data_IF_984010745904
#
_entry.id   IF_984010745904
#
_cell.length_a   1.000
_cell.length_b   1.000
_cell.length_c   1.000
_cell.angle_alpha   90.00
_cell.angle_beta   90.00
_cell.angle_gamma   90.00
#
_symmetry.space_group_name_H-M   'P 1'
#
loop_
_entity.id
_entity.type
_entity.pdbx_description
1 polymer ?
#
# COMPACT_ATOMS: atom_id res chain seq x y z
N UNK A 1 17.15 -9.38 42.63
CA UNK A 1 17.54 -8.15 43.05
C UNK A 1 17.35 -7.71 42.05
N UNK A 2 15.87 -6.64 42.16
CA UNK A 2 16.02 -5.90 40.64
C UNK A 2 16.15 -4.08 41.61
N UNK A 3 16.69 -3.51 41.04
CA UNK A 3 16.96 -2.01 41.48
C UNK A 3 15.96 -1.50 40.66
N UNK A 4 15.38 -0.37 41.48
CA UNK A 4 14.38 0.57 41.39
C UNK A 4 15.03 1.47 40.12
N UNK A 5 14.70 2.04 39.10
CA UNK A 5 14.73 2.97 38.08
C UNK A 5 14.45 4.61 39.18
N UNK A 6 15.58 5.28 39.61
CA UNK A 6 15.29 6.68 39.67
C UNK A 6 15.46 7.21 38.85
N UNK A 7 15.11 8.48 38.44
CA UNK A 7 15.02 9.58 38.32
C UNK A 7 15.76 10.08 36.73
N UNK A 8 16.09 9.37 35.98
CA UNK A 8 17.02 9.70 34.84
C UNK A 8 16.60 9.70 33.78
N UNK A 9 15.15 8.98 33.76
CA UNK A 9 14.59 8.65 32.52
C UNK A 9 14.14 9.97 31.70
N UNK A 10 13.70 11.38 32.20
CA UNK A 10 13.50 12.25 31.52
C UNK A 10 14.17 13.34 30.80
N UNK A 11 15.65 13.07 31.09
CA UNK A 11 16.28 13.92 30.20
C UNK A 11 17.10 13.22 29.05
N UNK A 12 16.95 11.72 28.60
CA UNK A 12 17.26 10.85 27.52
C UNK A 12 15.96 10.68 26.99
N UNK A 13 14.87 11.00 27.10
CA UNK A 13 13.25 11.18 26.82
C UNK A 13 13.19 12.55 25.60
N UNK A 14 14.12 13.63 25.60
CA UNK A 14 13.69 14.92 24.98
C UNK A 14 15.00 14.44 24.24
N UNK A 15 15.47 14.30 23.99
CA UNK A 15 16.51 13.65 22.70
C UNK A 15 15.96 12.80 21.77
N UNK A 16 14.67 11.95 21.88
CA UNK A 16 14.33 11.10 21.53
C UNK A 16 13.26 11.55 20.99
N UNK A 17 12.99 12.51 20.91
CA UNK A 17 11.28 13.13 20.53
C UNK A 17 11.50 13.81 19.28
N UNK A 18 13.06 13.71 18.99
CA UNK A 18 13.27 14.35 17.85
C UNK A 18 13.06 13.25 16.44
N UNK A 19 13.79 11.75 17.04
CA UNK A 19 14.11 10.49 16.02
C UNK A 19 13.09 9.85 15.95
N UNK A 20 12.85 9.88 15.01
CA UNK A 20 11.35 9.04 14.20
C UNK A 20 11.70 7.74 14.26
N UNK A 21 12.51 7.02 13.97
CA UNK A 21 12.75 5.46 14.77
C UNK A 21 12.54 4.97 16.11
N UNK A 22 13.01 6.07 16.94
CA UNK A 22 12.86 5.94 18.42
C UNK A 22 11.25 5.98 18.59
N UNK A 23 10.39 7.03 18.06
CA UNK A 23 8.47 7.04 17.43
C UNK A 23 8.43 5.73 16.89
N UNK A 24 8.91 5.48 16.36
CA UNK A 24 7.95 3.93 15.61
C UNK A 24 8.35 2.66 16.48
N UNK A 25 9.22 2.58 17.00
CA UNK A 25 10.00 1.35 17.60
C UNK A 25 8.77 1.52 19.32
N UNK A 26 8.53 2.98 19.72
CA UNK A 26 7.92 3.31 21.20
C UNK A 26 6.59 2.69 20.90
N UNK A 27 6.30 2.68 19.65
CA UNK A 27 4.83 2.28 18.98
C UNK A 27 4.74 0.80 18.83
N UNK A 28 5.37 0.51 18.35
CA UNK A 28 5.78 -1.41 18.09
C UNK A 28 5.48 -1.57 20.19
N UNK A 29 6.27 -1.17 20.55
CA UNK A 29 6.50 -2.00 22.25
C UNK A 29 5.31 -1.44 22.64
N UNK A 30 4.48 -0.07 22.41
CA UNK A 30 3.28 -0.14 23.34
C UNK A 30 2.32 -0.98 22.56
N UNK A 31 1.77 -1.53 21.10
CA UNK A 31 1.32 -2.07 20.58
C UNK A 31 1.05 -3.50 21.45
N UNK A 32 2.85 -4.33 21.74
CA UNK A 32 2.89 -5.44 21.83
C UNK A 32 2.41 -5.58 23.68
N UNK A 33 2.59 -4.21 24.38
CA UNK A 33 1.55 -4.53 25.97
C UNK A 33 0.02 -4.17 25.47
N UNK A 34 -0.72 -4.56 24.61
CA UNK A 34 -1.94 -4.29 24.45
C UNK A 34 -2.53 -2.45 24.40
N UNK A 35 -1.64 -1.78 24.49
CA UNK A 35 -1.62 -0.39 24.17
C UNK A 35 -2.08 0.18 23.13
N UNK A 36 -3.20 -0.17 22.14
CA UNK A 36 -3.18 -0.09 20.76
C UNK A 36 -3.53 1.07 20.73
N UNK A 37 -4.42 2.26 21.47
CA UNK A 37 -4.07 3.18 21.55
C UNK A 37 -2.97 4.15 21.58
N UNK A 38 -2.53 3.99 22.65
CA UNK A 38 -1.12 4.22 22.58
C UNK A 38 -0.10 4.41 21.70
N UNK A 39 0.14 3.02 20.59
CA UNK A 39 0.46 2.93 19.65
C UNK A 39 0.39 4.01 18.31
N UNK A 40 -1.63 3.92 18.09
CA UNK A 40 -2.01 5.13 17.23
C UNK A 40 -0.93 6.66 17.17
N UNK A 41 -1.56 6.60 18.82
CA UNK A 41 -1.01 8.36 18.78
C UNK A 41 0.22 8.21 18.93
N UNK A 42 1.41 7.10 19.01
CA UNK A 42 2.63 7.70 18.86
C UNK A 42 3.50 7.67 17.48
N UNK A 43 2.73 6.41 16.39
CA UNK A 43 2.76 6.55 15.07
C UNK A 43 1.75 8.14 14.28
N UNK A 44 0.83 7.95 14.53
CA UNK A 44 0.36 9.69 14.32
C UNK A 44 1.21 10.78 14.82
N UNK A 45 2.25 11.04 15.37
CA UNK A 45 2.64 11.87 15.64
C UNK A 45 4.15 12.04 14.91
N UNK A 46 4.33 11.24 14.22
CA UNK A 46 5.45 11.31 13.15
C UNK A 46 5.20 12.05 12.39
N UNK A 47 3.53 12.34 11.85
CA UNK A 47 3.55 13.49 10.59
C UNK A 47 4.03 14.72 11.22
N UNK A 48 4.03 15.12 12.30
CA UNK A 48 4.46 16.53 12.83
C UNK A 48 6.78 16.45 12.83
N UNK A 49 6.92 15.27 13.53
CA UNK A 49 8.45 14.68 13.16
C UNK A 49 9.12 14.53 11.85
N UNK A 50 8.44 14.01 11.32
CA UNK A 50 8.83 14.04 9.67
C UNK A 50 7.90 13.25 8.37
N UNK A 51 7.04 13.40 7.93
CA UNK A 51 5.63 12.94 7.21
C UNK A 51 6.58 11.71 6.33
N UNK A 52 7.54 12.21 5.67
CA UNK A 52 8.48 11.09 4.45
C UNK A 52 8.15 9.87 5.46
N UNK A 53 8.35 9.39 6.52
CA UNK A 53 8.39 8.06 7.59
C UNK A 53 7.26 7.28 7.54
N UNK A 54 5.38 8.32 7.33
CA UNK A 54 4.39 7.62 7.32
C UNK A 54 4.30 6.48 6.72
N UNK A 55 4.75 6.25 5.58
CA UNK A 55 4.56 4.75 5.26
C UNK A 55 4.99 3.79 5.43
N UNK A 56 5.78 4.11 6.27
CA UNK A 56 6.58 2.64 7.02
C UNK A 56 5.37 2.43 8.15
N UNK A 57 4.60 2.55 8.61
CA UNK A 57 4.04 2.87 9.86
C UNK A 57 2.20 2.77 8.66
N UNK A 58 2.24 2.75 8.23
CA UNK A 58 0.61 2.74 7.36
C UNK A 58 -0.37 1.30 7.87
N UNK A 59 0.45 0.11 7.45
CA UNK A 59 0.16 -0.95 7.37
C UNK A 59 0.00 -1.20 9.01
N UNK A 60 0.64 -1.08 10.02
CA UNK A 60 0.58 -1.31 11.23
C UNK A 60 -0.28 -0.41 12.22
N UNK A 61 -0.51 0.83 11.53
CA UNK A 61 -1.23 2.09 12.20
C UNK A 61 -2.89 1.05 11.45
N UNK A 62 -2.86 0.94 10.32
CA UNK A 62 -4.43 0.12 10.03
C UNK A 62 -4.48 -0.97 10.67
N UNK A 63 -3.93 -2.06 11.13
CA UNK A 63 -3.97 -3.40 11.62
C UNK A 63 -4.26 -2.94 12.82
N UNK A 64 -3.67 -1.69 13.78
CA UNK A 64 -4.18 -1.46 14.97
C UNK A 64 -5.57 -0.63 15.22
N UNK A 65 -5.94 0.13 14.18
CA UNK A 65 -7.34 0.83 13.96
C UNK A 65 -8.38 -0.62 13.41
N UNK A 66 -7.91 -1.12 12.65
CA UNK A 66 -9.37 -2.79 13.04
C UNK A 66 -9.25 -3.50 13.68
N UNK A 67 -8.04 -3.69 14.85
CA UNK A 67 -8.24 -4.16 15.94
C UNK A 67 -8.89 -3.69 17.20
N UNK A 68 -9.52 -2.31 16.85
CA UNK A 68 -10.16 -1.48 17.88
C UNK A 68 -11.59 -0.92 17.19
N UNK A 69 -11.90 -1.67 15.72
CA UNK A 69 -12.92 -1.59 15.22
C UNK A 69 -13.34 -0.17 14.68
N UNK A 70 -12.39 0.86 14.15
CA UNK A 70 -12.22 1.98 13.64
C UNK A 70 -11.66 1.93 12.69
N UNK A 71 -11.46 1.19 11.59
CA UNK A 71 -11.06 1.48 10.35
C UNK A 71 -10.96 1.94 9.41
N UNK A 72 -12.39 2.69 9.47
CA UNK A 72 -12.73 3.58 9.00
C UNK A 72 -12.00 5.37 9.04
N UNK A 73 -11.83 5.18 10.28
CA UNK A 73 -11.52 6.25 11.35
C UNK A 73 -9.66 6.96 10.65
N UNK A 74 -9.28 5.33 10.36
CA UNK A 74 -7.27 4.97 10.06
C UNK A 74 -7.29 5.53 8.94
N UNK A 75 -8.13 4.69 7.87
CA UNK A 75 -8.34 5.23 6.43
C UNK A 75 -8.79 6.57 6.09
N UNK A 76 -9.71 6.91 6.50
CA UNK A 76 -9.75 8.58 6.38
C UNK A 76 -9.16 9.62 6.53
N UNK A 77 -7.65 9.42 7.71
CA UNK A 77 -6.62 10.05 8.00
C UNK A 77 -5.52 9.82 6.88
N UNK A 78 -5.47 8.54 6.04
CA UNK A 78 -4.34 8.01 5.39
C UNK A 78 -4.75 8.70 4.22
N UNK A 79 -6.24 8.73 3.84
CA UNK A 79 -6.41 9.60 2.51
C UNK A 79 -6.00 10.81 2.40
N UNK A 80 -6.28 11.44 4.06
CA UNK A 80 -5.79 13.07 3.58
C UNK A 80 -4.61 13.27 3.51
N UNK A 81 -3.76 12.15 4.19
CA UNK A 81 -2.17 12.54 3.69
C UNK A 81 -1.43 11.83 2.65
N UNK A 82 -2.44 11.27 1.52
CA UNK A 82 -2.14 11.41 0.10
C UNK A 82 -1.86 12.75 -0.85
N UNK A 83 -2.95 13.41 -0.27
CA UNK A 83 -2.85 14.91 -1.07
C UNK A 83 -1.82 15.23 -0.39
N UNK A 84 -1.10 15.08 0.38
CA UNK A 84 0.42 16.03 1.18
C UNK A 84 1.62 15.53 0.25
N UNK A 85 1.18 14.89 -0.90
CA UNK A 85 2.99 14.09 -1.38
C UNK A 85 3.26 13.02 -1.32
N UNK A 86 2.26 11.90 -0.44
CA UNK A 86 2.82 10.42 0.04
C UNK A 86 2.19 9.59 -0.82
N UNK A 87 1.12 10.48 -2.03
CA UNK A 87 0.32 9.41 -2.63
C UNK A 87 0.61 7.55 -3.04
N UNK A 88 1.71 7.83 -3.63
CA UNK A 88 2.42 6.43 -4.21
C UNK A 88 2.22 5.49 -2.73
N UNK A 89 3.33 6.12 -2.07
CA UNK A 89 3.86 5.19 -0.48
C UNK A 89 2.94 4.70 -0.17
N UNK A 90 1.74 5.15 0.12
CA UNK A 90 0.30 5.04 0.86
C UNK A 90 -0.50 4.16 -0.26
N UNK A 91 -0.36 4.44 -1.28
CA UNK A 91 -1.43 3.76 -2.35
C UNK A 91 -1.98 2.41 -2.15
N UNK A 92 -0.71 1.26 -1.86
CA UNK A 92 -0.92 0.04 -1.79
C UNK A 92 -1.89 -0.34 -0.41
N UNK A 93 -1.45 0.10 0.95
CA UNK A 93 -2.64 -0.25 2.08
C UNK A 93 -3.47 0.93 2.36
N UNK A 94 -4.00 2.23 1.30
CA UNK A 94 -4.91 2.78 1.68
C UNK A 94 -6.08 1.56 0.17
N UNK A 95 -5.08 1.24 -0.48
CA UNK A 95 -6.77 0.30 -1.23
C UNK A 95 -6.88 -1.01 -1.09
N UNK A 96 -6.50 -1.26 -0.36
CA UNK A 96 -6.60 -2.99 0.27
C UNK A 96 -7.46 -2.47 1.37
N UNK A 97 -7.25 -1.59 2.17
CA UNK A 97 -8.21 -1.48 3.43
C UNK A 97 -9.64 -0.50 2.89
N UNK A 98 -9.52 -0.04 1.51
CA UNK A 98 -11.25 0.93 0.95
C UNK A 98 -11.52 -0.60 0.16
N UNK A 99 -10.91 -1.29 -0.08
CA UNK A 99 -11.70 -2.79 -0.90
C UNK A 99 -12.39 -3.22 0.21
N UNK A 100 -11.88 -3.47 1.70
CA UNK A 100 -12.29 -4.38 2.72
C UNK A 100 -13.80 -3.38 3.25
N UNK A 101 -13.39 -2.03 2.98
CA UNK A 101 -14.42 -1.16 3.99
C UNK A 101 -15.67 -0.18 2.92
N UNK A 102 -15.67 0.07 1.77
CA UNK A 102 -16.59 0.16 0.68
C UNK A 102 -16.45 -0.60 -0.22
N UNK A 103 -15.57 -1.15 -0.61
CA UNK A 103 -16.08 -2.18 -1.69
C UNK A 103 -15.37 -1.74 -3.40
N UNK A 104 -15.22 -2.80 -4.26
CA UNK A 104 -14.97 -2.69 -5.27
C UNK A 104 -14.85 -1.25 -5.95
N UNK A 105 -15.80 -0.38 -5.86
CA UNK A 105 -16.13 0.40 -6.67
C UNK A 105 -15.80 1.75 -6.41
N UNK A 106 -15.78 2.06 -5.03
CA UNK A 106 -14.76 2.96 -4.12
C UNK A 106 -13.10 3.22 -4.32
N UNK A 107 -12.72 1.75 -4.35
CA UNK A 107 -11.56 1.63 -4.62
C UNK A 107 -11.07 1.35 -5.91
N UNK A 108 -12.09 1.52 -6.64
CA UNK A 108 -11.69 2.17 -8.40
C UNK A 108 -11.57 3.54 -8.59
N UNK A 109 -12.69 4.02 -7.94
CA UNK A 109 -12.99 5.31 -7.88
C UNK A 109 -11.75 6.10 -7.18
N UNK A 110 -10.85 5.86 -6.27
CA UNK A 110 -9.69 6.01 -5.75
C UNK A 110 -8.71 6.08 -6.42
N UNK A 111 -8.30 5.00 -7.40
CA UNK A 111 -7.51 4.25 -8.47
C UNK A 111 -7.18 5.81 -9.60
N UNK A 112 -8.84 6.11 -10.24
CA UNK A 112 -8.76 6.84 -10.94
C UNK A 112 -8.47 8.03 -10.57
N UNK A 113 -9.02 8.46 -9.21
CA UNK A 113 -8.30 9.91 -8.72
C UNK A 113 -6.75 10.13 -8.73
N UNK A 114 -5.90 8.73 -8.15
CA UNK A 114 -4.49 9.05 -7.80
C UNK A 114 -4.00 9.07 -9.21
N UNK A 115 -4.13 7.92 -10.34
CA UNK A 115 -4.30 8.08 -11.68
C UNK A 115 -4.03 9.85 -12.37
N UNK A 116 -5.43 10.68 -12.32
CA UNK A 116 -5.46 12.00 -12.66
C UNK A 116 -4.30 12.61 -11.79
N UNK A 117 -4.20 12.68 -10.70
CA UNK A 117 -3.40 13.51 -9.74
C UNK A 117 -1.85 13.51 -10.04
N UNK A 118 -1.21 12.18 -10.16
CA UNK A 118 -0.27 11.82 -10.02
C UNK A 118 -0.17 10.23 -10.63
N UNK A 119 0.41 10.88 -12.06
CA UNK A 119 0.65 9.18 -13.07
C UNK A 119 2.07 8.58 -12.27
N UNK A 120 1.22 7.20 -11.96
CA UNK A 120 2.03 6.33 -11.03
C UNK A 120 1.99 4.45 -11.63
N UNK A 121 2.80 3.88 -11.65
CA UNK A 121 2.80 2.35 -12.58
C UNK A 121 2.09 2.11 -11.47
N UNK A 122 1.98 1.84 -10.05
CA UNK A 122 1.05 1.21 -8.79
C UNK A 122 -0.31 1.56 -9.60
N UNK A 123 -0.34 2.48 -9.50
CA UNK A 123 -1.60 3.12 -9.38
C UNK A 123 -2.44 2.49 -10.93
N UNK A 124 -2.02 2.44 -11.85
CA UNK A 124 -2.07 2.10 -13.39
C UNK A 124 -2.50 -0.04 -12.68
N UNK A 125 -1.20 -0.46 -12.29
CA UNK A 125 -1.54 -1.88 -11.99
C UNK A 125 -2.59 -2.09 -11.04
N UNK A 126 -3.23 -1.35 -9.99
CA UNK A 126 -4.34 -1.57 -9.28
C UNK A 126 -5.40 -1.52 -9.89
N UNK A 127 -5.57 -0.35 -10.86
CA UNK A 127 -6.47 -0.54 -11.79
C UNK A 127 -7.04 -1.35 -12.80
N UNK A 128 -5.85 -2.18 -13.47
CA UNK A 128 -5.77 -2.90 -14.15
C UNK A 128 -6.08 -4.55 -13.12
N UNK A 129 -5.71 -4.64 -12.22
CA UNK A 129 -5.85 -5.42 -11.28
C UNK A 129 -7.65 -5.76 -11.01
N UNK A 130 -8.45 -4.16 -10.37
CA UNK A 130 -9.93 -3.78 -10.46
C UNK A 130 -10.63 -4.77 -11.71
N UNK A 131 -10.11 -4.16 -13.04
CA UNK A 131 -10.75 -4.18 -14.20
C UNK A 131 -11.15 -5.79 -14.12
N UNK A 132 -9.95 -6.64 -14.30
CA UNK A 132 -9.61 -7.51 -14.45
C UNK A 132 -10.95 -8.46 -13.79
N UNK A 133 -10.54 -8.36 -12.79
CA UNK A 133 -11.81 -9.00 -11.46
C UNK A 133 -13.05 -8.83 -12.10
N UNK A 134 -13.38 -7.60 -12.03
CA UNK A 134 -14.82 -7.70 -12.74
C UNK A 134 -14.93 -7.80 -14.28
N UNK A 135 -14.18 -8.27 -14.78
CA UNK A 135 -14.28 -8.41 -16.64
C UNK A 135 -14.67 -10.42 -16.09
N UNK A 136 -13.37 -10.85 -15.17
CA UNK A 136 -13.69 -12.39 -14.64
C UNK A 136 -15.53 -12.60 -14.08
N UNK A 137 -15.96 -11.95 -13.31
CA UNK A 137 -16.62 -11.55 -12.61
C UNK A 137 -18.50 -11.74 -13.32
N UNK A 138 -18.22 -10.90 -14.22
CA UNK A 138 -19.62 -10.57 -15.43
C UNK A 138 -19.05 -11.94 -16.28
N UNK A 139 -18.25 -12.22 -16.70
CA UNK A 139 -18.20 -13.88 -17.50
C UNK A 139 -18.38 -14.83 -16.56
N UNK A 140 -18.38 -14.82 -15.33
CA UNK A 140 -18.82 -16.23 -14.46
C UNK A 140 -20.36 -15.91 -14.01
N UNK A 141 -20.68 -14.80 -13.99
CA UNK A 141 -22.42 -14.58 -13.68
C UNK A 141 -23.01 -14.82 -14.90
N UNK A 142 -22.64 -14.52 -16.06
CA UNK A 142 -23.31 -14.53 -17.23
C UNK A 142 -23.26 -15.73 -17.83
N UNK A 143 -22.25 -16.98 -17.23
CA UNK A 143 -22.10 -18.62 -17.18
C UNK A 143 -23.20 -18.83 -16.71
N UNK A 144 -23.14 -18.80 -15.30
CA UNK A 144 -23.92 -18.87 -14.69
C UNK A 144 -25.41 -18.94 -14.66
N UNK A 145 -25.87 -17.43 -15.41
CA UNK A 145 -26.91 -17.30 -16.00
C UNK A 145 -27.37 -18.31 -16.83
N UNK A 146 -26.71 -18.64 -18.10
CA UNK A 146 -27.00 -19.64 -19.06
C UNK A 146 -26.82 -21.15 -18.36
N UNK A 147 -27.03 -21.08 -17.31
CA UNK A 147 -26.53 -22.74 -17.05
C UNK A 147 -27.55 -23.42 -16.34
N UNK A 148 -28.39 -22.57 -16.07
CA UNK A 148 -30.16 -22.88 -15.78
C UNK A 148 -30.55 -24.00 -16.06
N UNK A 149 -31.27 -25.25 -15.62
CA UNK A 149 -32.32 -26.34 -16.48
C UNK A 149 -32.61 -25.72 -17.58
N UNK A 150 -32.71 -25.88 -19.29
CA UNK A 150 -33.69 -25.50 -20.22
C UNK A 150 -34.52 -26.76 -20.05
N UNK A 151 -35.57 -26.87 -19.64
CA UNK A 151 -36.46 -27.43 -19.79
C UNK A 151 -37.30 -27.75 -21.27
N UNK A 152 -37.58 -29.06 -22.04
CA UNK A 152 -37.18 -29.03 -23.42
C UNK A 152 -38.48 -28.45 -23.92
N UNK A 153 -38.00 -26.89 -24.67
CA UNK A 153 -39.22 -26.48 -26.00
C UNK A 153 -38.39 -25.75 -26.81
N UNK A 154 -38.28 -25.98 -28.20
CA UNK A 154 -37.96 -25.53 -29.22
C UNK A 154 -37.71 -24.41 -29.58
N UNK A 155 -36.93 -23.89 -30.64
CA UNK A 155 -36.71 -22.90 -31.80
C UNK A 155 -36.80 -21.25 -30.70
N UNK A 156 -35.23 -21.20 -30.12
CA UNK A 156 -34.97 -19.75 -29.67
C UNK A 156 -33.55 -19.47 -30.67
N UNK A 157 -33.38 -18.49 -31.21
CA UNK A 157 -32.06 -17.90 -31.91
C UNK A 157 -31.16 -17.96 -30.90
N UNK A 158 -29.86 -18.46 -31.70
CA UNK A 158 -28.39 -18.74 -30.92
C UNK A 158 -28.64 -17.45 -29.94
N UNK A 159 -28.79 -17.33 -28.35
CA UNK A 159 -28.45 -16.56 -28.07
C UNK A 159 -27.02 -16.99 -27.97
N UNK A 160 -26.26 -15.62 -28.11
CA UNK A 160 -24.60 -15.26 -28.65
C UNK A 160 -24.09 -15.84 -27.28
N UNK A 161 -23.62 -16.93 -27.04
CA UNK A 161 -23.31 -16.49 -25.42
C UNK A 161 -21.67 -16.00 -25.65
N UNK A 162 -22.05 -14.90 -24.21
CA UNK A 162 -21.06 -14.20 -23.81
C UNK A 162 -19.95 -14.11 -24.77
N UNK A 163 -20.27 -12.37 -25.59
CA UNK A 163 -19.49 -12.52 -27.10
C UNK A 163 -18.12 -12.91 -26.89
N UNK A 164 -17.74 -13.35 -27.71
CA UNK A 164 -15.86 -13.78 -27.77
C UNK A 164 -15.37 -13.18 -27.61
N UNK A 165 -15.54 -11.59 -27.62
CA UNK A 165 -14.70 -10.50 -27.21
C UNK A 165 -14.70 -10.12 -25.98
N UNK A 166 -15.59 -10.07 -25.00
CA UNK A 166 -15.94 -10.09 -23.59
C UNK A 166 -14.58 -11.48 -22.93
N UNK A 167 -14.48 -12.65 -23.45
CA UNK A 167 -13.69 -13.43 -22.87
C UNK A 167 -12.37 -13.30 -23.50
N UNK A 168 -12.06 -12.53 -24.12
CA UNK A 168 -11.06 -12.04 -25.12
C UNK A 168 -10.40 -10.94 -23.97
N UNK A 169 -11.00 -10.11 -24.47
CA UNK A 169 -11.13 -8.85 -23.40
C UNK A 169 -10.77 -9.19 -21.34
N UNK A 170 -11.55 -10.24 -20.78
CA UNK A 170 -10.46 -10.40 -19.61
C UNK A 170 -9.38 -11.28 -19.66
N UNK A 171 -9.04 -11.50 -20.80
CA UNK A 171 -7.46 -12.65 -21.04
C UNK A 171 -6.47 -11.33 -21.26
N UNK A 172 -6.81 -10.60 -22.23
CA UNK A 172 -6.17 -9.22 -22.30
C UNK A 172 -6.22 -8.50 -20.85
N UNK A 173 -7.20 -8.26 -20.65
CA UNK A 173 -6.81 -7.26 -18.91
C UNK A 173 -5.94 -8.31 -18.35
N UNK A 174 -5.46 -9.58 -18.13
CA UNK A 174 -5.12 -10.73 -16.91
C UNK A 174 -3.57 -10.50 -17.38
N UNK A 175 -3.64 -10.19 -19.25
CA UNK A 175 -2.10 -10.38 -19.59
C UNK A 175 -1.66 -9.18 -19.26
N UNK A 176 -2.22 -8.10 -19.15
CA UNK A 176 -1.44 -6.31 -19.21
C UNK A 176 -1.15 -6.43 -17.70
N UNK A 177 -2.15 -6.56 -16.86
CA UNK A 177 -1.59 -6.78 -15.24
C UNK A 177 -0.55 -7.69 -14.88
N UNK A 178 -0.39 -8.78 -15.39
CA UNK A 178 1.10 -9.44 -15.41
C UNK A 178 2.35 -9.20 -15.71
N UNK A 179 2.11 -8.45 -16.70
CA UNK A 179 3.22 -7.58 -17.57
C UNK A 179 3.65 -6.30 -16.52
N UNK A 180 2.66 -5.77 -15.94
CA UNK A 180 2.31 -4.06 -14.94
C UNK A 180 3.11 -5.01 -14.14
N UNK A 181 2.13 -5.92 -13.57
CA UNK A 181 3.21 -6.50 -11.71
C UNK A 181 4.41 -6.77 -12.16
N UNK A 182 5.01 -7.46 -12.88
CA UNK A 182 6.46 -8.08 -13.31
C UNK A 182 7.41 -7.00 -13.32
N UNK A 183 6.94 -5.79 -13.87
CA UNK A 183 7.61 -4.25 -14.20
C UNK A 183 7.15 -3.46 -12.49
N UNK A 184 6.30 -3.42 -11.97
CA UNK A 184 6.49 -2.51 -10.78
C UNK A 184 7.08 -3.47 -9.48
N UNK A 185 6.64 -5.08 -9.74
CA UNK A 185 7.70 -5.57 -8.77
C UNK A 185 9.29 -5.06 -8.19
N UNK A 186 9.62 -5.26 -9.37
CA UNK A 186 11.22 -4.35 -9.81
C UNK A 186 11.71 -3.29 -9.61
N UNK A 187 11.00 -2.51 -9.67
CA UNK A 187 11.08 -0.80 -9.64
C UNK A 187 10.90 -0.17 -8.61
N UNK A 188 10.56 -0.50 -7.51
CA UNK A 188 10.42 0.15 -6.32
C UNK A 188 11.54 -0.23 -5.21
N UNK A 189 12.27 0.79 -5.08
CA UNK A 189 13.44 0.10 -4.41
C UNK A 189 14.06 1.51 -3.57
N UNK A 190 14.50 1.16 -1.99
CA UNK A 190 15.15 2.31 -1.44
C UNK A 190 16.64 2.30 -1.73
N UNK A 191 17.21 3.49 -1.82
CA UNK A 191 18.20 3.76 -2.22
C UNK A 191 19.36 4.63 -1.80
N UNK A 192 20.37 3.76 -0.98
CA UNK A 192 21.11 4.61 0.12
C UNK A 192 22.21 5.71 -0.58
N UNK A 193 21.63 6.69 0.07
CA UNK A 193 22.24 8.54 -0.25
C UNK A 193 23.86 8.75 -0.17
N UNK A 194 24.23 7.69 0.18
CA UNK A 194 25.69 7.84 0.70
C UNK A 194 26.43 7.09 -0.07
N UNK A 195 26.18 5.34 -1.03
CA UNK A 195 26.67 4.56 -1.21
C UNK A 195 26.15 3.96 -2.76
N UNK A 196 25.19 4.23 -3.06
CA UNK A 196 24.11 3.90 -3.87
C UNK A 196 23.83 2.60 -3.59
N UNK A 197 23.64 1.83 -2.88
CA UNK A 197 23.10 0.55 -2.49
C UNK A 197 21.18 0.24 -2.47
N UNK A 198 20.90 -0.55 -3.03
CA UNK A 198 19.93 -0.49 -3.61
C UNK A 198 18.62 -1.53 -2.81
N UNK A 199 18.04 -1.16 -2.25
CA UNK A 199 17.27 -1.88 -1.19
C UNK A 199 15.64 -2.44 -1.48
N UNK A 200 14.87 -3.36 -1.20
CA UNK A 200 13.85 -3.84 -1.42
C UNK A 200 12.84 -3.65 -0.17
N UNK A 201 13.06 -3.43 1.46
CA UNK A 201 12.89 -3.45 2.17
C UNK A 201 14.15 -2.28 3.00
N UNK A 202 12.97 -1.19 3.89
CA UNK A 202 13.65 -0.31 4.63
C UNK A 202 14.80 -0.72 5.62
N UNK A 203 15.85 -0.01 5.68
CA UNK A 203 17.02 -0.67 6.64
C UNK A 203 17.46 0.31 6.96
N UNK A 204 17.33 0.46 8.57
CA UNK A 204 17.94 1.66 9.56
C UNK A 204 19.78 1.68 9.21
N UNK A 205 20.07 0.55 9.44
CA UNK A 205 21.81 0.91 8.59
C UNK A 205 21.66 0.09 7.33
N UNK A 206 22.56 0.54 6.78
CA UNK A 206 22.64 0.33 4.98
C UNK A 206 23.68 -0.64 5.49
N UNK A 207 23.38 -2.15 4.76
CA UNK A 207 24.13 -3.08 4.29
C UNK A 207 25.20 -2.61 3.73
N UNK A 208 25.39 -1.86 2.96
CA UNK A 208 26.71 -1.57 2.11
C UNK A 208 27.73 -0.40 2.57
N UNK A 209 27.23 0.35 2.81
CA UNK A 209 28.24 1.18 4.06
C UNK A 209 28.05 1.21 5.34
N UNK A 210 27.46 0.04 5.88
CA UNK A 210 27.19 0.56 7.95
C UNK A 210 26.62 1.20 8.46
N UNK A 211 26.45 2.31 7.43
CA UNK A 211 25.34 3.87 8.09
C UNK A 211 24.28 3.69 7.80
N UNK A 212 24.13 4.45 9.36
CA UNK A 212 22.64 4.78 9.82
C UNK A 212 21.99 5.80 9.17
N UNK A 213 20.65 5.91 8.81
CA UNK A 213 19.55 6.67 8.91
C UNK A 213 19.66 7.45 7.23
N UNK A 214 20.60 6.58 6.61
CA UNK A 214 20.91 7.09 4.84
C UNK A 214 20.18 6.84 4.11
N UNK A 215 19.25 5.91 4.11
CA UNK A 215 17.74 5.94 2.79
C UNK A 215 16.76 7.04 3.59
N UNK A 216 16.46 7.38 2.45
CA UNK A 216 14.98 8.36 2.41
C UNK A 216 13.61 7.63 2.11
N UNK A 217 12.84 7.75 3.00
CA UNK A 217 11.83 6.51 3.09
C UNK A 217 11.11 7.49 2.35
N UNK A 218 11.34 6.83 0.84
CA UNK A 218 10.49 7.28 -0.33
C UNK A 218 11.12 6.10 -1.32
N UNK A 219 10.48 5.58 -2.05
CA UNK A 219 10.94 3.95 -3.04
C UNK A 219 10.70 4.84 -4.23
N UNK A 220 12.03 5.23 -4.93
CA UNK A 220 12.05 5.64 -6.36
C UNK A 220 11.57 4.62 -7.43
N UNK A 221 10.90 5.23 -8.22
CA UNK A 221 10.29 4.58 -9.65
C UNK A 221 11.12 4.67 -10.86
N UNK A 222 12.70 4.47 -10.40
CA UNK A 222 13.47 4.94 -11.61
C UNK A 222 13.57 3.42 -13.05
N UNK A 223 12.86 3.71 -13.56
CA UNK A 223 12.50 3.13 -14.87
C UNK A 223 14.30 2.93 -14.84
N UNK A 224 14.86 1.34 -14.77
CA UNK A 224 16.29 1.31 -14.79
C UNK A 224 16.63 1.97 -16.64
N UNK A 225 17.24 2.94 -16.10
CA UNK A 225 17.96 3.47 -17.31
C UNK A 225 18.71 4.95 -17.49
N UNK A 226 19.00 5.04 -16.38
CA UNK A 226 20.16 6.29 -16.26
C UNK A 226 21.55 6.19 -15.09
N UNK A 227 22.16 5.07 -15.48
CA UNK A 227 23.95 5.26 -14.34
C UNK A 227 24.41 7.03 -14.56
N UNK A 228 23.90 7.26 -14.18
CA UNK A 228 24.30 9.02 -13.53
C UNK A 228 25.56 8.89 -13.24
N UNK A 229 26.61 8.42 -12.95
CA UNK A 229 27.91 8.66 -12.61
C UNK A 229 27.60 10.15 -11.93
N UNK A 230 27.19 11.16 -11.38
CA UNK A 230 28.17 12.15 -11.04
C UNK A 230 29.45 12.23 -10.02
N UNK A 231 30.62 12.27 -10.47
CA UNK A 231 31.94 12.97 -10.36
C UNK A 231 31.44 14.08 -9.30
#
# INVERSE_FOLDING_TARGET
MWRPLSNGSSARCRKTQKNVRATIQLGDVALGKGETDGAIKRWRSIEQQNPAFLPLVAERLMKAYVQLGRAAEGLAWLRSKMDARLGPELLDVVYRYELDVHGIDDAVALMREQIRRQPSLMALTRLVEAEATRASEAVSHEVATAVAPVGDSALADPVEAGSNADIQRAQDLGAIRDLLQSRTRNLARYTCQECGFRARLFYWQCPGCNRWETYAPRRTETLGGSGGASM
#
